data_IF_897204590408
#
_entry.id   IF_897204590408
#
_cell.length_a   1.000
_cell.length_b   1.000
_cell.length_c   1.000
_cell.angle_alpha   90.00
_cell.angle_beta   90.00
_cell.angle_gamma   90.00
#
_symmetry.space_group_name_H-M   'P 1'
#
loop_
_entity.id
_entity.type
_entity.pdbx_description
1 polymer ?
#
# COMPACT_ATOMS: atom_id res chain seq x y z
N UNK A 1 8.51 3.69 -13.52
CA UNK A 1 7.33 3.41 -13.14
C UNK A 1 6.06 4.08 -13.44
N UNK A 2 4.94 3.80 -13.60
CA UNK A 2 3.62 3.95 -14.47
C UNK A 2 3.13 4.89 -13.74
N UNK A 3 2.19 6.02 -13.86
CA UNK A 3 1.37 7.33 -13.28
C UNK A 3 0.59 6.47 -12.28
N UNK A 4 0.23 5.26 -12.84
CA UNK A 4 -0.96 4.70 -11.79
C UNK A 4 -0.76 3.81 -10.98
N UNK A 5 0.76 3.65 -10.70
CA UNK A 5 1.43 3.43 -9.59
C UNK A 5 2.07 4.27 -8.93
N UNK A 6 2.41 5.38 -9.02
CA UNK A 6 2.61 6.83 -8.15
C UNK A 6 1.48 7.04 -7.50
N UNK A 7 0.57 7.36 -7.90
CA UNK A 7 -1.16 7.43 -7.70
C UNK A 7 -1.19 6.34 -6.34
N UNK A 8 -0.91 5.51 -6.96
CA UNK A 8 -1.34 4.16 -6.27
C UNK A 8 -0.36 4.41 -4.72
N UNK A 9 0.62 4.38 -4.55
CA UNK A 9 1.71 4.63 -3.53
C UNK A 9 1.28 6.06 -2.78
N UNK A 10 1.25 7.27 -3.50
CA UNK A 10 0.40 8.42 -3.12
C UNK A 10 -0.89 8.35 -1.54
N UNK A 11 -1.91 7.13 -2.85
CA UNK A 11 -2.40 7.01 -1.73
C UNK A 11 -2.72 6.17 -0.84
N UNK A 12 -1.66 5.02 -0.57
CA UNK A 12 -1.94 4.08 0.15
C UNK A 12 -1.07 5.02 1.64
N UNK A 13 0.06 5.83 1.10
CA UNK A 13 0.78 6.76 1.83
C UNK A 13 -0.29 7.99 2.82
N UNK A 14 -1.17 8.21 2.15
CA UNK A 14 -1.65 9.35 2.77
C UNK A 14 -3.04 9.22 3.45
N UNK A 15 -3.99 7.81 2.98
CA UNK A 15 -4.70 7.06 3.82
C UNK A 15 -3.97 6.50 4.82
N UNK A 16 -2.75 5.66 5.01
CA UNK A 16 -2.30 5.34 5.78
C UNK A 16 -1.81 6.46 7.06
N UNK A 17 -1.63 7.69 6.86
CA UNK A 17 -1.47 8.69 7.39
C UNK A 17 -2.67 9.04 8.29
N UNK A 18 -3.35 9.42 7.44
CA UNK A 18 -4.79 10.12 7.95
C UNK A 18 -5.41 8.95 8.75
N UNK A 19 -5.30 7.79 8.90
CA UNK A 19 -5.87 6.68 9.05
C UNK A 19 -5.40 6.63 11.05
N UNK A 20 -3.65 6.73 10.94
CA UNK A 20 -2.77 7.20 11.90
C UNK A 20 -3.04 8.08 12.58
N UNK A 21 -3.72 9.24 12.40
CA UNK A 21 -3.79 10.81 12.62
C UNK A 21 -5.43 10.87 13.46
N UNK A 22 -6.12 10.02 12.84
CA UNK A 22 -7.71 9.72 13.33
C UNK A 22 -7.65 8.99 14.22
N UNK A 23 -6.97 7.49 14.02
CA UNK A 23 -7.27 6.28 15.07
C UNK A 23 -6.51 7.17 16.87
N UNK A 24 -5.18 7.78 16.41
CA UNK A 24 -4.85 8.67 17.28
C UNK A 24 -5.01 9.60 17.96
N UNK A 25 -6.11 10.70 17.24
CA UNK A 25 -6.95 11.69 18.05
C UNK A 25 -8.02 10.77 18.79
N UNK A 26 -8.42 10.19 18.00
CA UNK A 26 -9.68 9.17 18.86
C UNK A 26 -9.37 8.71 20.22
N UNK A 27 -7.95 7.72 20.07
CA UNK A 27 -8.12 6.66 21.43
C UNK A 27 -6.62 7.24 22.16
N UNK A 28 -5.50 8.30 21.62
CA UNK A 28 -5.18 8.85 22.48
C UNK A 28 -3.39 7.67 22.83
N UNK A 29 -3.90 6.99 22.68
CA UNK A 29 -2.90 5.53 22.52
C UNK A 29 -2.19 5.29 21.09
N UNK A 30 -1.09 5.32 21.34
CA UNK A 30 0.16 4.75 20.32
C UNK A 30 0.06 3.02 19.81
N UNK A 31 -0.17 2.18 20.82
CA UNK A 31 -0.34 1.14 20.42
C UNK A 31 -1.81 0.76 19.83
N UNK A 32 -2.50 1.56 20.15
CA UNK A 32 -3.96 1.26 19.33
C UNK A 32 -3.92 2.15 17.94
N UNK A 33 -3.18 2.55 18.01
CA UNK A 33 -2.87 3.42 16.54
C UNK A 33 -2.23 2.57 15.85
N UNK A 34 -0.74 2.09 16.36
CA UNK A 34 -0.26 1.15 15.67
C UNK A 34 -0.17 0.12 15.26
N UNK A 35 -1.39 -0.66 16.29
CA UNK A 35 -2.36 -2.40 15.79
C UNK A 35 -3.04 -1.77 14.49
N UNK A 36 -3.89 -0.64 14.85
CA UNK A 36 -4.68 -0.75 13.74
C UNK A 36 -4.41 0.02 12.20
N UNK A 37 -3.30 0.86 12.51
CA UNK A 37 -2.60 1.18 11.40
C UNK A 37 -2.21 -0.37 10.58
N UNK A 38 -1.07 -1.19 11.12
CA UNK A 38 -0.70 -2.23 10.64
C UNK A 38 -1.55 -2.95 9.98
N UNK A 39 -2.61 -3.68 10.54
CA UNK A 39 -3.80 -4.34 10.45
C UNK A 39 -4.60 -3.45 8.82
N UNK A 40 -4.81 -2.39 8.80
CA UNK A 40 -5.29 -1.73 7.74
C UNK A 40 -3.93 -1.88 6.61
N UNK A 41 -2.81 -1.60 6.85
CA UNK A 41 -1.56 -2.15 5.66
C UNK A 41 -1.76 -3.93 5.44
N UNK A 42 -1.79 -4.38 6.03
CA UNK A 42 -1.65 -5.90 5.79
C UNK A 42 -3.07 -5.81 4.85
N UNK A 43 -4.37 -5.73 5.01
CA UNK A 43 -5.26 -5.59 4.23
C UNK A 43 -5.21 -5.11 3.07
N UNK A 44 -4.70 -3.71 2.99
CA UNK A 44 -4.07 -3.17 1.53
C UNK A 44 -3.69 -3.82 0.72
N UNK A 45 -2.05 -4.58 1.60
CA UNK A 45 -1.41 -5.16 0.66
C UNK A 45 -2.16 -6.48 0.17
N UNK A 46 -3.06 -6.95 0.77
CA UNK A 46 -3.72 -8.57 0.41
C UNK A 46 -4.15 -7.85 -0.73
N UNK A 47 -4.14 -6.67 -1.14
CA UNK A 47 -5.08 -6.65 -2.67
C UNK A 47 -4.17 -6.58 -3.95
N UNK A 48 -4.46 -7.65 -4.88
CA UNK A 48 -3.88 -7.73 -5.98
C UNK A 48 -2.83 -6.59 -6.91
N UNK A 49 -3.82 -5.39 -6.53
CA UNK A 49 -2.85 -4.22 -7.12
C UNK A 49 -1.92 -3.60 -6.24
N UNK A 50 -1.85 -4.17 -5.34
CA UNK A 50 -0.81 -3.12 -4.49
C UNK A 50 0.40 -3.70 -4.51
N UNK A 51 -0.09 -5.81 -4.41
CA UNK A 51 1.34 -6.58 -4.86
C UNK A 51 1.88 -6.91 -5.88
N UNK A 52 1.23 -5.93 -6.91
CA UNK A 52 1.43 -5.57 -8.16
C UNK A 52 2.64 -4.89 -7.82
N UNK A 53 2.19 -3.37 -7.53
CA UNK A 53 2.98 -1.95 -7.23
C UNK A 53 4.12 -2.31 -6.26
N UNK A 54 3.84 -2.70 -5.38
CA UNK A 54 5.16 -3.41 -4.33
C UNK A 54 6.52 -4.28 -4.88
N UNK A 55 6.13 -5.11 -6.04
CA UNK A 55 6.49 -6.54 -6.28
C UNK A 55 7.27 -5.45 -7.28
N UNK A 56 7.02 -4.39 -8.36
CA UNK A 56 7.63 -3.34 -9.12
C UNK A 56 8.80 -2.26 -8.56
N UNK A 57 8.15 -1.84 -7.23
CA UNK A 57 8.78 -1.10 -6.10
C UNK A 57 10.36 -2.10 -6.32
N UNK A 58 10.14 -3.45 -5.81
CA UNK A 58 11.16 -4.04 -5.30
C UNK A 58 12.34 -4.65 -6.14
N UNK A 59 11.98 -4.06 -7.60
CA UNK A 59 12.81 -4.59 -8.69
C UNK A 59 12.40 -6.08 -9.13
N UNK A 60 11.50 -6.36 -8.83
CA UNK A 60 11.04 -7.78 -9.30
C UNK A 60 10.03 -7.17 -10.12
N UNK A 61 11.14 -6.85 -11.65
CA UNK A 61 9.97 -6.32 -12.53
C UNK A 61 9.67 -8.29 -13.42
N UNK A 62 8.74 -8.38 -12.95
CA UNK A 62 7.82 -9.30 -14.23
C UNK A 62 8.20 -9.34 -15.24
N UNK A 63 9.10 -9.59 -15.76
CA UNK A 63 9.98 -9.86 -16.99
C UNK A 63 8.00 -9.84 -17.74
N UNK A 64 7.51 -8.89 -18.44
CA UNK A 64 6.88 -9.43 -19.71
C UNK A 64 6.76 -9.49 -20.86
N UNK A 65 7.88 -10.76 -21.11
CA UNK A 65 8.30 -11.28 -21.98
C UNK A 65 7.62 -12.10 -23.02
N UNK A 66 6.37 -12.58 -22.06
CA UNK A 66 5.24 -13.34 -22.73
C UNK A 66 3.96 -13.27 -22.31
N UNK A 67 3.71 -12.21 -21.97
CA UNK A 67 2.24 -11.70 -21.71
C UNK A 67 1.30 -10.74 -22.71
N UNK A 68 2.19 -10.77 -23.96
CA UNK A 68 1.64 -9.92 -25.41
C UNK A 68 2.23 -10.41 -26.61
N UNK A 69 2.36 -11.77 -26.63
CA UNK A 69 2.87 -12.87 -27.89
C UNK A 69 1.66 -13.61 -27.42
N UNK A 70 0.56 -13.75 -28.27
CA UNK A 70 -0.75 -14.62 -28.79
C UNK A 70 -1.80 -13.54 -28.75
#
# INVERSE_FOLDING_TARGET
MRARDVRAITFWLTSSLVLLFAVYAATRSVIAAAALLAAYNAWLLSRARMRRVFRRLRGENMDFTGYYID
#
